data_IF_939982775319
#
_entry.id   IF_939982775319
#
_cell.length_a   1.000
_cell.length_b   1.000
_cell.length_c   1.000
_cell.angle_alpha   90.00
_cell.angle_beta   90.00
_cell.angle_gamma   90.00
#
_symmetry.space_group_name_H-M   'P 1'
#
loop_
_entity.id
_entity.type
_entity.pdbx_description
1 polymer ?
#
# COMPACT_ATOMS: atom_id res chain seq x y z
N UNK A 1 -11.60 -1.14 -3.28
CA UNK A 1 -10.37 -1.04 -3.09
C UNK A 1 -9.98 0.40 -3.22
N UNK A 2 -9.11 1.10 -2.08
CA UNK A 2 -8.51 2.09 -2.50
C UNK A 2 -6.72 2.32 -3.40
N UNK A 3 -5.91 0.95 -3.43
CA UNK A 3 -5.30 0.83 -4.03
C UNK A 3 -4.87 1.39 -5.54
N UNK A 4 -3.83 2.34 -5.80
CA UNK A 4 -3.51 2.91 -6.78
C UNK A 4 -3.75 1.79 -7.89
N UNK A 5 -3.80 1.89 -8.67
CA UNK A 5 -3.25 0.86 -10.09
C UNK A 5 -1.84 0.39 -10.32
N UNK A 6 -0.96 1.90 -10.09
CA UNK A 6 0.27 1.84 -10.60
C UNK A 6 1.05 1.11 -9.87
N UNK A 7 0.65 0.92 -8.11
CA UNK A 7 1.27 0.31 -7.68
C UNK A 7 1.08 -1.04 -7.35
N UNK A 8 -0.28 -1.93 -8.25
CA UNK A 8 -0.91 -3.28 -7.96
C UNK A 8 0.34 -4.26 -8.19
N UNK A 9 0.76 -5.43 -7.66
CA UNK A 9 1.63 -6.08 -7.96
C UNK A 9 3.12 -6.01 -8.06
N UNK A 10 3.25 -4.04 -7.50
CA UNK A 10 4.19 -3.59 -7.67
C UNK A 10 5.11 -4.18 -5.82
N UNK A 11 6.82 -4.99 -6.26
CA UNK A 11 7.46 -4.60 -4.35
C UNK A 11 7.56 -3.71 -3.86
N UNK A 12 7.03 -3.26 -2.93
CA UNK A 12 7.66 -2.43 -1.97
C UNK A 12 8.23 -2.45 -0.10
N UNK A 13 8.48 -1.62 0.01
CA UNK A 13 9.11 -1.98 1.31
C UNK A 13 8.10 -0.94 2.71
N UNK A 14 8.39 -1.94 3.81
CA UNK A 14 7.25 -1.42 4.73
C UNK A 14 8.23 -0.40 5.62
N UNK A 15 8.18 1.20 5.41
CA UNK A 15 8.77 2.27 6.16
C UNK A 15 8.20 2.59 7.64
N UNK A 16 6.82 2.49 7.70
CA UNK A 16 6.38 2.74 9.00
C UNK A 16 4.68 1.57 9.22
N UNK A 17 4.50 1.28 10.22
CA UNK A 17 3.10 0.92 11.28
C UNK A 17 2.52 1.90 11.83
N UNK A 18 1.34 1.95 11.42
CA UNK A 18 0.18 3.35 11.97
C UNK A 18 -0.60 2.98 12.63
N UNK A 19 -0.50 1.17 12.74
CA UNK A 19 -2.00 1.18 14.13
C UNK A 19 -2.98 0.56 13.26
N UNK A 20 -4.09 0.66 14.25
CA UNK A 20 -5.24 0.16 13.72
C UNK A 20 -6.44 1.53 13.07
N UNK A 21 -6.80 1.35 11.85
CA UNK A 21 -7.55 2.20 11.29
C UNK A 21 -8.79 1.76 10.60
N UNK A 22 -9.80 2.82 10.43
CA UNK A 22 -10.99 2.64 9.64
C UNK A 22 -10.89 1.81 8.43
N UNK A 23 -10.94 0.51 8.39
CA UNK A 23 -10.50 -0.15 7.05
C UNK A 23 -12.10 0.31 5.52
N UNK A 24 -11.39 0.94 4.75
CA UNK A 24 -12.51 1.42 3.92
C UNK A 24 -13.58 0.70 3.66
N UNK A 25 -13.31 -0.89 2.85
CA UNK A 25 -14.09 -1.52 2.25
C UNK A 25 -15.08 -2.23 3.03
N UNK A 26 -14.82 -2.49 4.39
CA UNK A 26 -15.90 -3.06 5.66
C UNK A 26 -16.74 -1.75 5.53
N UNK A 27 -16.29 -0.70 6.07
CA UNK A 27 -17.14 0.45 6.42
C UNK A 27 -17.77 0.53 5.26
N UNK A 28 -17.51 0.92 4.00
CA UNK A 28 -18.21 0.75 2.67
C UNK A 28 -19.78 -0.42 2.88
N UNK A 29 -19.56 -1.09 3.28
CA UNK A 29 -20.53 -2.45 3.76
C UNK A 29 -21.51 -1.59 5.27
N UNK A 30 -21.16 -0.78 5.61
CA UNK A 30 -21.62 -0.67 6.90
C UNK A 30 -21.18 -1.25 7.86
N UNK A 31 -19.95 -1.61 7.81
CA UNK A 31 -19.12 -2.80 8.98
C UNK A 31 -18.02 -1.70 9.78
N UNK A 32 -18.27 -1.49 10.85
CA UNK A 32 -17.09 -0.82 11.76
C UNK A 32 -16.21 -1.54 11.96
N UNK A 33 -14.89 -2.03 11.58
CA UNK A 33 -13.79 -2.79 11.38
C UNK A 33 -12.21 -1.89 11.27
N UNK A 34 -11.23 -2.65 12.43
CA UNK A 34 -10.29 -1.66 11.99
C UNK A 34 -9.09 -2.48 11.25
N UNK A 35 -8.10 -2.28 10.67
CA UNK A 35 -6.64 -3.38 10.03
C UNK A 35 -5.81 -2.56 10.25
N UNK A 36 -4.52 -2.42 10.08
CA UNK A 36 -3.20 -2.11 10.57
C UNK A 36 -3.42 -1.57 9.36
N UNK A 37 -2.55 -0.03 9.30
CA UNK A 37 -2.17 0.91 8.24
C UNK A 37 -0.73 0.78 7.83
N UNK A 38 -0.26 0.68 6.94
CA UNK A 38 1.34 0.75 6.66
C UNK A 38 1.50 1.58 5.52
N UNK A 39 2.65 2.34 5.85
CA UNK A 39 3.32 3.30 4.68
C UNK A 39 4.78 2.23 3.99
N UNK A 40 4.00 2.20 2.60
CA UNK A 40 5.36 1.43 1.99
C UNK A 40 5.82 2.65 0.59
N UNK A 41 7.28 2.38 0.63
CA UNK A 41 8.00 2.85 -0.28
C UNK A 41 8.30 1.97 -1.32
N UNK A 42 7.63 2.44 -2.52
CA UNK A 42 8.35 2.10 -3.79
C UNK A 42 9.27 2.66 -4.52
N UNK A 43 10.49 2.20 -5.22
CA UNK A 43 11.09 2.74 -6.03
C UNK A 43 10.48 3.09 -7.46
N UNK A 44 10.99 4.11 -7.96
CA UNK A 44 10.34 4.47 -9.24
C UNK A 44 10.59 3.53 -10.48
N UNK A 45 11.57 2.76 -10.35
CA UNK A 45 12.15 2.12 -11.38
C UNK A 45 11.25 0.61 -11.23
N UNK A 46 10.65 0.49 -10.07
CA UNK A 46 9.45 -1.09 -9.92
C UNK A 46 8.27 -0.25 -10.44
N UNK A 47 8.12 0.64 -10.39
CA UNK A 47 6.78 1.40 -10.47
C UNK A 47 6.58 1.19 -12.29
N UNK A 48 7.72 2.27 -12.55
CA UNK A 48 7.29 2.93 -14.00
C UNK A 48 9.01 2.58 -14.79
N UNK A 49 9.96 1.36 -14.69
CA UNK A 49 10.76 1.06 -14.98
C UNK A 49 12.25 1.71 -15.01
N UNK A 50 13.36 1.56 -15.71
CA UNK A 50 14.77 1.95 -15.06
C UNK A 50 15.16 3.12 -15.79
N UNK A 51 14.17 3.86 -16.76
CA UNK A 51 14.38 5.28 -17.09
C UNK A 51 13.62 5.63 -16.29
N UNK A 52 13.06 5.58 -15.40
CA UNK A 52 12.48 6.97 -13.99
C UNK A 52 13.56 7.17 -13.38
N UNK A 53 13.71 8.32 -12.69
CA UNK A 53 15.03 8.54 -11.73
C UNK A 53 15.05 7.80 -10.57
N UNK A 54 15.63 8.04 -9.88
CA UNK A 54 15.77 7.72 -8.48
C UNK A 54 14.75 7.96 -7.27
N UNK A 55 13.68 8.32 -7.81
CA UNK A 55 12.38 8.92 -6.97
C UNK A 55 11.67 7.90 -6.37
N UNK A 56 11.56 7.71 -4.95
CA UNK A 56 10.52 6.99 -4.37
C UNK A 56 8.54 7.48 -4.55
N UNK A 57 7.82 6.66 -4.23
CA UNK A 57 6.74 7.13 -4.38
C UNK A 57 6.47 6.35 -2.42
N UNK A 58 5.45 6.65 -1.53
CA UNK A 58 5.09 6.47 -0.70
C UNK A 58 3.31 6.37 -0.85
N UNK A 59 3.13 5.24 -0.09
CA UNK A 59 1.49 4.99 -0.16
C UNK A 59 1.18 4.42 1.05
N UNK A 60 0.51 4.89 1.50
CA UNK A 60 -0.52 4.11 2.92
C UNK A 60 -1.48 3.12 2.58
N UNK A 61 -1.09 1.46 2.85
CA UNK A 61 -2.42 0.74 2.47
C UNK A 61 -2.31 0.14 3.71
N UNK A 62 -4.04 -0.68 3.43
CA UNK A 62 -4.46 -1.35 4.69
C UNK A 62 -3.60 -2.87 5.04
N UNK A 63 -3.16 -3.86 5.61
CA UNK A 63 -2.90 -5.14 5.50
C UNK A 63 -3.10 -6.37 4.95
N UNK A 64 -4.64 -6.06 4.68
CA UNK A 64 -5.55 -7.08 3.81
C UNK A 64 -5.09 -6.75 1.89
N UNK A 65 -4.52 -5.59 1.93
CA UNK A 65 -3.87 -5.24 0.58
C UNK A 65 -2.60 -5.66 0.23
N UNK A 66 -1.95 -6.17 1.37
CA UNK A 66 -0.63 -6.79 1.21
C UNK A 66 -0.41 -8.33 1.23
N UNK A 67 0.47 -8.40 0.63
CA UNK A 67 0.85 -10.28 0.22
C UNK A 67 2.45 -10.30 0.69
N UNK A 68 2.58 -11.28 1.06
CA UNK A 68 3.98 -11.37 2.22
C UNK A 68 4.69 -12.04 0.45
N UNK A 69 5.97 -11.58 0.09
CA UNK A 69 6.85 -12.26 -0.76
C UNK A 69 7.27 -13.32 -0.04
N UNK A 70 7.12 -14.22 -0.45
CA UNK A 70 8.03 -15.58 -0.36
C UNK A 70 9.39 -15.77 -0.77
#
# INVERSE_FOLDING_TARGET
TRVPTYIQGASGTVVGHYGTHVYPDKHATGQRAGEHLYSLRFEGHELWGLESGSQSVYVDLWEPYLEGIS
#
